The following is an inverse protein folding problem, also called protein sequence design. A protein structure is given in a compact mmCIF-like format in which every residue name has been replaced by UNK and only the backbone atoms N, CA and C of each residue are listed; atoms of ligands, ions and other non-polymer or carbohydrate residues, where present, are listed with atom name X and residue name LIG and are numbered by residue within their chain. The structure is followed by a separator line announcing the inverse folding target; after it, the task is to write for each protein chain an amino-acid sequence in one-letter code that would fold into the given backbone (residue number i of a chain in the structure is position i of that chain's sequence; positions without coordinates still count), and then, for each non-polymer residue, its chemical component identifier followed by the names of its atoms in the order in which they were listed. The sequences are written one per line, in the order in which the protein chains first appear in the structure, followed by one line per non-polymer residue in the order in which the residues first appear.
data_IF_533809764788
#
_entry.id   IF_533809764788
#
_cell.length_a   1.000
_cell.length_b   1.000
_cell.length_c   1.000
_cell.angle_alpha   90.00
_cell.angle_beta   90.00
_cell.angle_gamma   90.00
#
_symmetry.space_group_name_H-M   'P 1'
#
loop_
_entity.id
_entity.type
_entity.pdbx_description
1 polymer ?
#
# COMPACT_ATOMS: atom_id res chain seq x y z
N UNK A 1 10.69 -24.99 16.77
CA UNK A 1 9.14 -24.36 16.87
C UNK A 1 8.72 -23.62 18.33
N UNK A 2 10.17 -23.61 19.33
CA UNK A 2 9.56 -22.81 20.28
C UNK A 2 10.22 -21.39 20.37
N UNK A 3 11.04 -21.13 19.62
CA UNK A 3 11.21 -19.90 19.62
C UNK A 3 10.15 -18.94 18.57
N UNK A 4 9.58 -18.88 18.06
CA UNK A 4 8.73 -18.62 17.16
C UNK A 4 7.61 -18.13 17.89
N UNK A 5 7.21 -18.87 19.05
CA UNK A 5 6.29 -18.26 20.03
C UNK A 5 6.47 -17.45 20.58
N UNK A 6 7.65 -17.19 21.38
CA UNK A 6 7.86 -16.27 22.13
C UNK A 6 8.05 -14.36 21.41
N UNK A 7 7.91 -14.41 20.23
CA UNK A 7 7.87 -13.78 19.37
C UNK A 7 6.57 -12.40 19.70
N UNK A 8 5.65 -13.16 20.31
CA UNK A 8 3.78 -12.44 20.33
C UNK A 8 3.81 -11.48 21.64
N UNK A 9 4.96 -11.27 22.21
CA UNK A 9 4.78 -10.57 23.81
C UNK A 9 4.78 -9.02 23.57
N UNK A 10 5.35 -8.40 22.47
CA UNK A 10 5.26 -6.95 22.56
C UNK A 10 4.14 -5.90 22.50
N UNK A 11 2.95 -6.39 22.76
CA UNK A 11 1.60 -5.58 22.46
C UNK A 11 1.46 -4.90 23.97
N UNK A 12 2.01 -3.19 23.80
CA UNK A 12 1.40 -2.52 24.72
C UNK A 12 1.90 -1.19 24.39
N UNK A 13 1.18 -0.36 23.19
CA UNK A 13 0.96 1.06 22.80
C UNK A 13 -0.08 0.97 22.43
N UNK A 14 -1.18 1.53 23.06
CA UNK A 14 -2.61 1.34 22.56
C UNK A 14 -2.66 3.26 22.21
N UNK A 15 -1.80 3.74 21.49
CA UNK A 15 -2.04 5.15 21.23
C UNK A 15 -1.30 5.27 19.38
N UNK A 16 -1.02 4.06 18.90
CA UNK A 16 -0.46 4.01 17.37
C UNK A 16 -1.09 3.87 16.12
N UNK A 17 -2.32 3.24 16.25
CA UNK A 17 -3.17 2.75 15.64
C UNK A 17 -3.35 3.66 14.23
N UNK A 18 -2.88 3.79 13.29
CA UNK A 18 -3.49 5.09 11.82
C UNK A 18 -4.77 4.52 11.71
N UNK A 19 -4.95 3.52 11.00
CA UNK A 19 -5.71 2.82 10.43
C UNK A 19 -6.04 1.51 11.28
N UNK A 20 -7.46 0.53 11.58
CA UNK A 20 -7.92 -0.21 11.82
C UNK A 20 -9.35 -0.77 10.93
N UNK A 21 -9.21 -2.01 10.92
CA UNK A 21 -10.20 -2.60 9.84
C UNK A 21 -10.23 -3.99 10.78
N UNK A 22 -11.64 -4.02 11.77
CA UNK A 22 -12.07 -5.10 12.33
C UNK A 22 -13.19 -5.74 11.94
N UNK A 23 -13.23 -7.07 11.81
CA UNK A 23 -14.38 -8.24 11.90
C UNK A 23 -14.72 -7.83 10.51
N UNK A 24 -14.29 -7.40 9.44
CA UNK A 24 -14.81 -7.24 8.00
C UNK A 24 -15.39 -8.88 7.45
N UNK A 25 -16.90 -8.48 7.08
CA UNK A 25 -17.16 -9.51 6.11
C UNK A 25 -17.93 -8.97 5.12
N UNK A 26 -18.00 -9.43 4.05
CA UNK A 26 -18.14 -9.47 2.47
C UNK A 26 -18.67 -10.02 1.72
N UNK A 27 -19.82 -10.35 0.88
CA UNK A 27 -20.57 -11.36 0.63
C UNK A 27 -20.82 -10.96 -0.73
N UNK A 28 -20.99 -12.09 -1.95
CA UNK A 28 -21.72 -11.51 -3.00
C UNK A 28 -22.65 -13.01 -3.28
N UNK A 29 -24.07 -12.37 -4.10
CA UNK A 29 -24.54 -13.34 -4.63
C UNK A 29 -24.94 -13.90 -3.62
N UNK A 30 -24.72 -14.18 -2.47
CA UNK A 30 -25.30 -14.86 -1.15
C UNK A 30 -23.35 -15.62 -0.63
N UNK A 31 -22.42 -15.76 -1.33
CA UNK A 31 -21.37 -16.06 -0.95
C UNK A 31 -20.11 -15.15 -0.69
N UNK A 32 -19.80 -15.67 0.82
CA UNK A 32 -19.10 -14.26 1.91
C UNK A 32 -17.38 -14.43 0.45
N UNK A 33 -16.95 -13.76 0.01
CA UNK A 33 -15.43 -13.30 -0.31
C UNK A 33 -14.28 -13.14 0.48
N UNK A 34 -14.81 -12.17 1.51
CA UNK A 34 -14.07 -12.53 2.94
C UNK A 34 -14.98 -12.49 3.90
N UNK A 35 -14.26 -13.27 4.74
CA UNK A 35 -14.83 -13.33 6.20
C UNK A 35 -14.20 -12.80 7.92
N UNK A 36 -14.50 -12.03 8.66
CA UNK A 36 -14.04 -11.89 9.85
C UNK A 36 -12.62 -11.66 9.22
N UNK A 37 -12.22 -10.69 8.57
CA UNK A 37 -11.15 -9.94 8.13
C UNK A 37 -10.84 -9.03 8.78
N UNK A 38 -9.61 -8.59 9.73
CA UNK A 38 -9.19 -7.76 11.21
C UNK A 38 -7.21 -7.50 10.51
N UNK A 39 -6.92 -6.02 10.47
CA UNK A 39 -6.24 -5.40 10.55
C UNK A 39 -5.70 -4.26 10.70
N UNK A 40 -4.44 -3.87 11.12
CA UNK A 40 -4.49 -2.48 12.03
C UNK A 40 -2.93 -1.87 11.07
N UNK A 41 -3.06 -0.54 10.66
CA UNK A 41 -1.58 -0.19 9.83
C UNK A 41 -1.44 1.09 11.35
N UNK A 42 -0.55 1.07 11.64
CA UNK A 42 0.34 2.11 12.54
C UNK A 42 0.84 3.54 11.79
N UNK A 43 1.11 4.14 12.41
CA UNK A 43 1.62 5.41 12.16
C UNK A 43 2.77 5.60 11.08
N UNK A 44 3.19 5.99 9.82
CA UNK A 44 4.71 5.89 9.10
C UNK A 44 4.78 4.26 9.43
N UNK A 45 4.04 2.97 9.24
CA UNK A 45 4.50 1.81 8.83
C UNK A 45 3.71 1.49 7.49
N UNK A 46 5.06 0.77 7.06
CA UNK A 46 4.58 -0.21 5.85
C UNK A 46 3.75 -1.38 6.23
N UNK A 47 2.59 -1.87 6.14
CA UNK A 47 2.01 -3.34 5.97
C UNK A 47 1.51 -3.51 4.62
N UNK A 48 2.06 -5.21 4.42
CA UNK A 48 1.69 -5.78 3.23
C UNK A 48 0.39 -6.94 4.02
N UNK A 49 -0.18 -6.82 2.86
CA UNK A 49 -1.73 -7.62 2.16
C UNK A 49 -0.68 -8.59 1.52
N UNK A 50 -0.83 -9.70 1.70
CA UNK A 50 0.22 -11.09 0.46
C UNK A 50 -1.28 -12.16 0.71
N UNK A 51 -1.30 -12.41 -0.72
CA UNK A 51 -2.03 -13.90 -0.60
C UNK A 51 -2.50 -14.16 -2.34
N UNK A 52 -2.95 -15.09 -2.63
CA UNK A 52 -2.79 -15.54 -3.93
C UNK A 52 -3.99 -14.63 -5.17
N UNK A 53 -4.24 -14.78 -6.42
CA UNK A 53 -5.15 -13.67 -6.84
C UNK A 53 -6.30 -14.30 -6.85
N UNK A 54 -7.04 -13.42 -6.44
CA UNK A 54 -8.77 -13.34 -6.44
C UNK A 54 -9.18 -14.34 -4.79
N UNK A 55 -8.51 -14.22 -3.58
CA UNK A 55 -8.45 -14.46 -2.03
C UNK A 55 -9.25 -13.73 -1.79
N UNK A 56 -9.67 -12.50 -2.02
CA UNK A 56 -10.17 -10.74 -1.50
C UNK A 56 -9.80 -9.94 -1.15
N UNK A 57 -8.20 -9.57 -1.54
CA UNK A 57 -7.45 -8.55 -0.96
C UNK A 57 -7.91 -7.49 -1.66
N UNK A 58 -8.41 -7.28 -2.82
CA UNK A 58 -9.23 -5.62 -3.43
C UNK A 58 -10.03 -5.44 -3.05
N UNK A 59 -11.11 -6.31 -2.66
CA UNK A 59 -12.13 -6.08 -1.74
C UNK A 59 -11.95 -5.45 -0.70
N UNK A 60 -11.22 -6.01 0.21
CA UNK A 60 -11.35 -5.15 1.58
C UNK A 60 -10.24 -4.28 1.64
N UNK A 61 -9.80 -3.69 0.24
CA UNK A 61 -9.17 -2.64 0.04
C UNK A 61 -10.29 -1.67 -0.62
N UNK A 62 -11.60 -2.15 -0.98
CA UNK A 62 -12.47 -1.36 -1.67
C UNK A 62 -13.51 -0.70 -0.41
N UNK A 63 -13.58 -1.90 0.71
CA UNK A 63 -14.20 -1.66 1.95
C UNK A 63 -13.32 -0.52 2.89
N UNK A 64 -12.04 -0.66 3.08
CA UNK A 64 -11.15 0.60 3.56
C UNK A 64 -11.10 1.76 3.11
N UNK A 65 -11.32 2.04 1.58
CA UNK A 65 -11.43 2.59 1.35
C UNK A 65 -13.07 3.93 1.14
N UNK A 66 -13.71 3.03 1.53
CA UNK A 66 -15.56 3.54 1.93
C UNK A 66 -15.93 3.30 0.72
N UNK A 67 -15.13 2.68 -0.85
CA UNK A 67 -16.11 2.15 -2.23
C UNK A 67 -17.12 1.45 -1.81
N UNK A 68 -16.95 0.17 -0.86
CA UNK A 68 -17.67 -0.76 -0.96
C UNK A 68 -18.33 -0.79 0.73
N UNK A 69 -19.36 -1.26 0.88
CA UNK A 69 -20.10 -1.14 2.23
C UNK A 69 -19.80 -2.74 2.66
N UNK A 70 -19.32 -2.92 4.09
CA UNK A 70 -19.21 -4.70 4.37
C UNK A 70 -20.34 -4.83 5.05
N UNK A 71 -20.94 -6.31 4.78
CA UNK A 71 -21.89 -6.71 5.57
C UNK A 71 -21.90 -6.36 6.96
N UNK A 72 -20.30 -7.05 7.63
CA UNK A 72 -20.61 -6.61 9.15
C UNK A 72 -18.82 -6.20 8.95
N UNK A 73 -18.80 -5.69 10.44
CA UNK A 73 -17.18 -4.95 10.59
C UNK A 73 -17.03 -3.52 10.45
N UNK A 74 -16.24 -2.95 10.63
CA UNK A 74 -15.89 -1.14 10.67
C UNK A 74 -14.54 -0.87 10.14
N UNK A 75 -14.30 0.02 10.02
CA UNK A 75 -13.12 0.84 9.39
C UNK A 75 -13.21 2.04 10.19
N UNK A 76 -11.91 2.11 10.93
CA UNK A 76 -11.57 3.63 11.60
C UNK A 76 -10.36 4.16 11.41
N UNK A 77 -9.94 5.64 11.57
CA UNK A 77 -9.06 5.98 10.58
C UNK A 77 -8.88 7.02 12.51
N UNK A 78 -7.17 7.26 12.86
CA UNK A 78 -7.67 8.46 14.09
C UNK A 78 -8.76 7.99 14.73
N UNK A 79 -9.13 6.62 15.33
CA UNK A 79 -10.32 6.55 16.05
C UNK A 79 -11.88 6.94 15.52
N UNK A 80 -11.77 6.82 14.51
CA UNK A 80 -13.08 8.06 13.50
C UNK A 80 -13.74 6.33 12.38
N UNK A 81 -14.68 6.82 12.89
CA UNK A 81 -15.25 5.13 11.94
C UNK A 81 -15.72 5.81 10.34
N UNK A 82 -15.15 5.36 10.00
CA UNK A 82 -14.98 6.16 8.39
C UNK A 82 -15.72 5.03 7.25
N UNK A 83 -16.40 4.03 7.91
CA UNK A 83 -16.89 2.94 7.20
C UNK A 83 -17.81 3.31 6.54
N UNK A 84 -17.59 3.10 4.85
CA UNK A 84 -18.61 3.45 3.79
C UNK A 84 -18.55 4.95 3.53
N UNK A 85 -17.75 5.53 3.52
CA UNK A 85 -17.42 6.97 3.60
C UNK A 85 -16.25 6.79 2.74
N UNK A 86 -16.23 7.14 1.76
CA UNK A 86 -15.26 7.11 0.59
C UNK A 86 -14.07 9.03 0.91
N UNK A 87 -13.13 8.90 0.49
CA UNK A 87 -11.83 10.05 0.16
C UNK A 87 -11.51 10.58 1.62
N UNK A 88 -11.57 9.56 2.85
CA UNK A 88 -10.50 9.30 3.43
C UNK A 88 -9.02 9.06 3.88
N UNK A 89 -8.77 7.46 3.01
CA UNK A 89 -7.97 7.93 2.53
C UNK A 89 -7.53 7.85 0.91
N UNK A 90 -6.11 7.05 0.86
CA UNK A 90 -5.61 7.71 -0.87
C UNK A 90 -5.41 6.21 -1.18
N UNK A 91 -6.10 5.76 -2.66
CA UNK A 91 -6.03 4.81 -3.03
C UNK A 91 -5.44 4.91 -4.76
N UNK A 92 -4.44 3.77 -4.68
CA UNK A 92 -3.51 4.09 -6.39
C UNK A 92 -3.63 2.60 -6.55
N UNK A 93 -4.54 2.16 -7.63
CA UNK A 93 -5.28 0.87 -8.39
C UNK A 93 -3.90 0.27 -9.02
N UNK A 94 -3.99 -1.23 -9.37
CA UNK A 94 -2.62 -1.61 -10.22
C UNK A 94 -2.18 -0.65 -11.08
N UNK A 95 -3.37 -0.28 -12.08
CA UNK A 95 -2.95 0.51 -12.80
C UNK A 95 -2.98 1.85 -12.85
N UNK A 96 -1.76 2.59 -13.20
CA UNK A 96 -1.38 4.30 -12.98
C UNK A 96 -2.31 5.32 -13.45
N UNK A 97 -3.42 5.03 -14.21
CA UNK A 97 -4.58 5.82 -14.50
C UNK A 97 -4.16 6.96 -14.69
N UNK A 98 -3.17 6.93 -15.15
CA UNK A 98 -2.44 8.94 -15.95
C UNK A 98 -3.93 9.10 -16.82
N UNK A 99 -4.42 10.10 -16.60
CA UNK A 99 -4.83 10.55 -18.18
C UNK A 99 -4.35 11.07 -19.52
N UNK A 100 -4.43 10.56 -20.23
CA UNK A 100 -3.08 10.62 -21.16
C UNK A 100 -3.26 11.94 -22.35
N UNK A 101 -4.55 12.78 -22.03
CA UNK A 101 -4.84 13.82 -22.57
C UNK A 101 -4.05 14.99 -21.81
N UNK A 102 -3.32 14.92 -20.09
CA UNK A 102 -2.97 15.63 -19.28
C UNK A 102 -1.12 15.84 -19.23
N UNK A 103 -0.76 16.78 -18.73
CA UNK A 103 0.39 16.67 -18.55
C UNK A 103 0.98 15.97 -17.46
N UNK A 104 1.90 15.38 -17.26
CA UNK A 104 2.35 15.22 -15.66
C UNK A 104 2.07 16.06 -14.65
N UNK A 105 1.86 17.03 -14.69
CA UNK A 105 2.50 18.43 -13.53
C UNK A 105 0.45 18.30 -13.59
N UNK A 106 -0.62 18.37 -14.53
CA UNK A 106 -1.83 18.31 -14.48
C UNK A 106 -2.24 17.03 -13.77
N UNK A 107 -1.67 16.05 -14.01
CA UNK A 107 -2.54 14.53 -13.72
C UNK A 107 -1.89 14.52 -12.12
N UNK A 108 -0.84 14.80 -11.75
CA UNK A 108 -0.38 14.85 -10.24
C UNK A 108 -0.98 15.81 -9.39
N UNK A 109 -1.24 17.04 -9.91
CA UNK A 109 -2.05 17.91 -8.89
C UNK A 109 -3.46 17.85 -9.19
N UNK A 110 -3.73 17.17 -9.59
CA UNK A 110 -5.40 16.98 -10.26
C UNK A 110 -6.17 16.79 -8.51
N UNK A 111 -6.07 16.22 -7.27
CA UNK A 111 -6.32 16.09 -6.26
C UNK A 111 -6.74 17.18 -5.74
N UNK A 112 -5.45 18.07 -5.97
CA UNK A 112 -5.43 19.25 -4.96
C UNK A 112 -6.47 20.44 -5.67
N UNK A 113 -6.89 19.64 -7.28
CA UNK A 113 -7.59 21.01 -8.31
C UNK A 113 -9.05 20.70 -7.77
N UNK A 114 -8.99 19.00 -7.57
CA UNK A 114 -11.20 19.04 -6.75
C UNK A 114 -10.99 19.05 -5.39
N UNK A 115 -10.08 19.03 -4.77
CA UNK A 115 -10.76 20.07 -3.37
C UNK A 115 -10.97 21.42 -3.34
N UNK A 116 -10.92 21.88 -4.41
CA UNK A 116 -11.04 23.81 -4.54
C UNK A 116 -9.97 24.39 -5.23
N UNK A 117 -8.98 23.85 -4.68
CA UNK A 117 -7.45 24.31 -5.11
C UNK A 117 -7.49 25.12 -6.73
N UNK A 118 -6.81 26.43 -6.69
CA UNK A 118 -6.78 26.78 -7.84
C UNK A 118 -5.54 26.32 -8.62
N UNK A 119 -5.68 25.86 -10.19
CA UNK A 119 -5.30 24.85 -10.96
C UNK A 119 -3.26 25.65 -10.79
N UNK A 120 -3.36 26.98 -10.82
CA UNK A 120 -2.09 27.64 -10.35
C UNK A 120 -1.33 26.72 -9.40
N UNK A 121 -2.13 26.64 -8.05
CA UNK A 121 -1.63 27.13 -7.09
C UNK A 121 -1.24 25.64 -7.01
N UNK A 122 -2.10 24.88 -7.38
CA UNK A 122 -2.27 23.54 -6.90
C UNK A 122 -0.82 22.37 -8.18
N UNK A 123 -0.46 23.59 -9.13
CA UNK A 123 0.64 23.07 -9.84
C UNK A 123 1.99 23.42 -9.01
N UNK A 124 2.03 24.54 -8.23
CA UNK A 124 3.07 25.22 -7.33
C UNK A 124 3.03 24.50 -6.38
N UNK A 125 2.26 24.01 -5.56
CA UNK A 125 2.23 22.52 -4.37
C UNK A 125 2.71 21.19 -5.04
N UNK A 126 2.34 21.39 -6.26
CA UNK A 126 3.11 20.23 -6.65
C UNK A 126 4.40 19.91 -7.25
N UNK A 127 4.97 21.23 -7.89
CA UNK A 127 6.25 21.11 -8.21
C UNK A 127 7.11 20.98 -7.43
N UNK A 128 7.44 21.18 -5.66
CA UNK A 128 7.79 20.90 -5.00
C UNK A 128 8.52 19.34 -4.77
N UNK A 129 7.63 18.65 -5.13
CA UNK A 129 7.72 17.06 -4.60
C UNK A 129 8.55 16.35 -6.02
N UNK A 130 8.67 17.26 -6.94
CA UNK A 130 9.14 16.45 -8.30
C UNK A 130 10.54 16.17 -7.92
N UNK A 131 11.03 16.73 -8.08
CA UNK A 131 12.46 16.35 -7.11
C UNK A 131 12.75 14.90 -6.46
N UNK A 132 11.85 15.32 -5.32
CA UNK A 132 11.75 14.11 -4.37
C UNK A 132 11.53 12.71 -4.84
N UNK A 133 10.76 13.02 -6.14
CA UNK A 133 9.58 11.51 -6.97
C UNK A 133 10.52 11.47 -7.91
N UNK A 134 11.70 11.67 -8.21
CA UNK A 134 12.36 11.66 -9.46
C UNK A 134 11.97 12.27 -10.56
N UNK A 135 10.61 13.17 -10.62
CA UNK A 135 9.96 13.26 -11.64
C UNK A 135 10.44 14.91 -12.58
N UNK A 136 11.81 15.52 -12.22
CA UNK A 136 11.97 16.51 -12.55
C UNK A 136 12.35 16.40 -14.22
N UNK A 137 12.04 18.02 -14.77
CA UNK A 137 11.94 17.77 -16.22
C UNK A 137 10.93 16.96 -16.74
N UNK A 138 10.03 16.32 -16.17
CA UNK A 138 9.00 15.88 -16.73
C UNK A 138 7.30 16.12 -16.89
N UNK A 139 7.49 17.49 -16.24
CA UNK A 139 6.14 18.29 -15.63
C UNK A 139 5.03 18.83 -16.95
N UNK A 140 5.70 19.21 -17.79
CA UNK A 140 5.30 19.05 -19.46
C UNK A 140 5.07 18.11 -20.31
N UNK A 141 5.12 17.20 -19.57
CA UNK A 141 5.23 15.76 -20.40
C UNK A 141 4.05 15.20 -20.15
N UNK A 142 3.15 14.21 -21.43
CA UNK A 142 2.18 13.47 -21.27
C UNK A 142 2.51 12.03 -20.83
N UNK A 143 1.41 11.15 -20.35
CA UNK A 143 2.16 9.72 -19.67
C UNK A 143 2.63 8.94 -20.69
N UNK A 144 2.35 8.80 -21.85
CA UNK A 144 2.91 8.20 -23.20
C UNK A 144 4.88 8.73 -23.63
N UNK A 145 4.87 9.73 -23.29
CA UNK A 145 6.27 10.08 -23.30
C UNK A 145 7.41 9.32 -21.86
N UNK A 146 6.82 9.15 -21.01
CA UNK A 146 7.29 8.50 -19.79
C UNK A 146 7.89 6.84 -19.41
N UNK A 147 8.83 6.37 -19.08
CA UNK A 147 9.10 4.71 -18.70
C UNK A 147 7.67 4.69 -17.73
N UNK A 148 7.75 3.35 -17.74
CA UNK A 148 6.62 2.35 -16.85
C UNK A 148 6.74 3.33 -15.31
N UNK A 149 8.41 2.67 -14.72
CA UNK A 149 8.75 3.03 -13.42
C UNK A 149 8.63 5.22 -13.26
N UNK A 150 8.72 5.84 -14.00
CA UNK A 150 8.16 7.26 -14.09
C UNK A 150 6.82 6.97 -14.16
N UNK A 151 6.10 6.60 -14.84
CA UNK A 151 4.62 6.60 -14.78
C UNK A 151 4.01 6.01 -13.42
N UNK A 152 4.59 5.36 -13.04
CA UNK A 152 4.35 4.72 -11.48
C UNK A 152 4.63 5.84 -10.38
N UNK A 153 5.61 6.58 -10.77
CA UNK A 153 6.22 7.48 -9.36
C UNK A 153 5.46 8.74 -9.65
N UNK A 154 4.53 9.19 -10.93
CA UNK A 154 3.82 10.13 -10.99
C UNK A 154 2.06 9.40 -10.48
N UNK A 155 1.71 8.47 -10.48
CA UNK A 155 0.83 7.82 -9.82
C UNK A 155 0.77 8.08 -8.33
N UNK A 156 2.01 7.23 -7.77
CA UNK A 156 2.28 7.69 -6.17
C UNK A 156 2.33 9.10 -5.85
N UNK A 157 2.89 9.97 -6.08
CA UNK A 157 2.94 11.54 -6.33
C UNK A 157 1.07 11.96 -6.27
N UNK A 158 0.60 11.79 -7.19
CA UNK A 158 -0.63 11.98 -6.97
C UNK A 158 -1.70 11.33 -6.20
N UNK A 159 -1.30 10.00 -5.58
CA UNK A 159 -2.00 9.62 -4.77
C UNK A 159 -1.24 10.12 -3.37
N UNK A 160 -0.31 10.61 -3.16
CA UNK A 160 0.15 11.19 -1.79
C UNK A 160 -0.38 12.44 -1.90
N UNK A 161 -0.56 13.31 -2.68
CA UNK A 161 -1.03 14.73 -2.51
C UNK A 161 -2.84 14.55 -2.56
N UNK A 162 -3.41 13.45 -2.52
CA UNK A 162 -4.68 12.73 -2.61
C UNK A 162 -4.87 13.33 -0.80
N UNK A 163 -4.30 12.10 0.36
CA UNK A 163 -3.93 12.34 1.45
C UNK A 163 -2.87 11.31 1.75
N UNK A 164 -2.28 12.76 2.83
CA UNK A 164 -1.18 12.65 3.83
C UNK A 164 -1.15 11.58 4.36
N UNK A 165 -2.54 10.98 4.89
CA UNK A 165 -2.64 10.32 6.73
C UNK A 165 -2.27 8.46 5.88
N UNK A 166 -3.15 7.75 4.91
CA UNK A 166 -3.07 6.87 4.75
C UNK A 166 -2.80 6.14 3.35
N UNK A 167 -2.07 5.71 2.90
CA UNK A 167 -1.96 5.48 1.32
C UNK A 167 -2.34 3.74 1.29
N UNK A 168 -3.29 3.10 0.09
CA UNK A 168 -3.65 1.91 -0.06
C UNK A 168 -2.93 1.72 -1.93
N UNK A 169 -2.03 0.71 -1.71
CA UNK A 169 -1.68 0.52 -2.64
C UNK A 169 -1.84 -0.83 -3.57
N UNK A 170 -2.18 -0.84 -4.33
CA UNK A 170 -3.15 -2.49 -5.17
C UNK A 170 -1.92 -2.48 -6.19
N UNK A 171 -0.91 -3.42 -5.96
CA UNK A 171 0.25 -4.53 -6.68
C UNK A 171 1.06 -3.02 -7.07
N UNK A 172 1.61 -1.92 -6.77
CA UNK A 172 1.74 -0.60 -7.56
C UNK A 172 3.13 -1.04 -8.42
N UNK A 173 3.66 -1.93 -8.50
CA UNK A 173 4.94 -2.57 -9.08
C UNK A 173 4.87 -3.96 -10.03
N UNK A 174 3.75 -4.48 -10.21
CA UNK A 174 3.74 -5.65 -10.72
C UNK A 174 3.31 -5.66 -12.08
N UNK A 175 3.31 -4.15 -12.98
CA UNK A 175 3.71 -4.02 -14.02
C UNK A 175 4.88 -3.60 -14.76
N UNK A 176 6.08 -3.80 -13.85
CA UNK A 176 7.60 -3.70 -14.33
C UNK A 176 8.31 -4.69 -14.19
N UNK A 177 9.98 -4.68 -15.27
CA UNK A 177 10.17 -5.69 -15.68
C UNK A 177 11.36 -5.87 -13.90
N UNK A 178 11.50 -6.89 -14.14
CA UNK A 178 12.53 -7.60 -12.62
C UNK A 178 13.59 -6.35 -12.05
N UNK A 179 14.03 -5.88 -13.14
CA UNK A 179 15.43 -4.80 -12.91
C UNK A 179 14.87 -3.27 -12.90
N UNK A 180 14.32 -2.89 -13.15
CA UNK A 180 13.24 -1.70 -12.74
C UNK A 180 12.34 -1.90 -11.86
N UNK A 181 11.59 -2.89 -11.13
CA UNK A 181 11.34 -3.27 -9.88
C UNK A 181 12.15 -3.32 -8.94
N UNK A 182 13.37 -3.88 -9.53
CA UNK A 182 14.81 -3.62 -7.57
C UNK A 182 15.09 -1.93 -7.45
N UNK A 183 15.32 -1.67 -8.86
CA UNK A 183 15.25 0.03 -8.54
C UNK A 183 14.51 0.74 -7.88
N UNK A 184 13.08 0.35 -8.02
CA UNK A 184 11.66 1.17 -7.97
C UNK A 184 11.43 0.70 -6.36
N UNK A 185 11.68 -0.65 -5.85
CA UNK A 185 11.60 -0.99 -4.43
C UNK A 185 12.44 0.21 -3.09
N UNK A 186 14.02 0.41 -4.03
CA UNK A 186 15.07 0.99 -3.13
C UNK A 186 14.26 2.59 -3.36
N UNK A 187 14.04 2.87 -4.22
CA UNK A 187 13.28 4.53 -4.44
C UNK A 187 12.23 4.69 -3.49
N UNK A 188 11.51 3.45 -3.47
CA UNK A 188 10.19 3.63 -2.94
C UNK A 188 10.89 3.93 -1.10
N UNK A 189 10.86 2.83 -1.02
CA UNK A 189 11.59 3.54 0.66
C UNK A 189 12.25 4.47 1.01
N UNK A 190 12.98 4.73 0.23
CA UNK A 190 13.80 6.35 0.11
C UNK A 190 12.75 7.12 0.44
N UNK A 191 12.23 6.96 -0.26
CA UNK A 191 10.68 8.50 -0.57
C UNK A 191 9.90 8.32 0.72
N UNK A 192 9.56 6.65 0.92
CA UNK A 192 8.55 6.61 2.24
C UNK A 192 9.08 6.90 3.75
N UNK A 193 10.75 6.75 4.06
CA UNK A 193 11.29 7.16 4.71
C UNK A 193 11.57 8.71 5.12
N UNK A 194 11.20 9.28 4.26
CA UNK A 194 11.00 11.22 4.47
C UNK A 194 9.67 11.39 4.33
N UNK A 195 9.09 11.16 3.79
CA UNK A 195 7.53 11.32 3.67
C UNK A 195 6.32 10.91 4.98
N UNK A 196 6.94 9.63 5.16
CA UNK A 196 6.65 8.66 6.46
C UNK A 196 4.91 8.60 6.37
N UNK A 197 4.46 8.13 5.59
CA UNK A 197 3.03 7.98 4.70
C UNK A 197 3.03 6.65 5.36
N UNK A 198 1.80 6.41 6.33
CA UNK A 198 1.13 5.24 6.55
C UNK A 198 0.76 4.26 5.35
N UNK A 199 1.33 3.07 4.75
CA UNK A 199 0.62 2.65 3.78
C UNK A 199 0.22 0.81 4.36
N UNK A 200 -0.95 0.93 3.46
CA UNK A 200 -0.78 -0.82 3.12
C UNK A 200 -1.05 -1.01 1.56
N UNK A 201 0.27 -2.25 1.65
CA UNK A 201 0.17 -2.49 0.17
C UNK A 201 -0.17 -3.91 -0.02
N UNK A 202 -0.54 -3.94 -1.33
CA UNK A 202 -1.27 -5.46 -1.64
C UNK A 202 0.14 -5.93 -2.79
N UNK A 203 0.42 -7.14 -2.36
CA UNK A 203 0.97 -7.85 -3.64
C UNK A 203 1.11 -9.24 -3.38
N UNK A 204 1.55 -9.97 -4.66
CA UNK A 204 1.23 -11.53 -4.68
C UNK A 204 3.10 -12.17 -4.55
N UNK A 205 3.73 -10.76 -4.42
CA UNK A 205 5.23 -11.37 -4.62
C UNK A 205 5.94 -11.43 -3.16
N UNK A 206 6.48 -12.49 -2.58
CA UNK A 206 6.54 -12.94 -1.33
C UNK A 206 7.96 -11.84 -0.60
N UNK A 207 9.11 -11.70 -2.27
CA UNK A 207 10.04 -10.97 -2.16
C UNK A 207 9.59 -9.15 -1.89
N UNK A 208 8.96 -9.01 -2.78
CA UNK A 208 8.30 -7.74 -2.45
C UNK A 208 7.56 -7.44 -1.14
N UNK A 209 6.97 -8.58 -0.40
CA UNK A 209 6.34 -7.89 0.88
C UNK A 209 7.15 -8.17 2.10
N UNK A 210 8.61 -9.18 1.75
CA UNK A 210 9.41 -9.00 2.83
C UNK A 210 10.88 -7.75 2.64
N UNK A 211 10.67 -7.12 1.54
CA UNK A 211 11.85 -6.25 1.19
C UNK A 211 11.26 -4.79 1.61
N UNK A 212 10.07 -4.41 1.76
CA UNK A 212 8.95 -3.34 1.98
C UNK A 212 8.49 -2.94 2.87
N UNK A 213 7.87 -4.03 3.13
CA UNK A 213 6.88 -4.10 4.76
C UNK A 213 7.77 -3.98 6.38
N UNK A 214 6.85 -3.23 6.97
CA UNK A 214 7.29 -3.69 8.11
C UNK A 214 6.50 -5.02 8.77
N UNK A 215 5.29 -5.69 8.47
CA UNK A 215 4.32 -6.01 8.69
C UNK A 215 3.84 -6.95 7.53
N UNK A 216 3.52 -8.33 7.83
CA UNK A 216 2.57 -8.68 6.64
C UNK A 216 1.74 -9.64 6.98
N UNK A 217 0.22 -9.37 6.63
CA UNK A 217 -0.65 -10.22 6.74
C UNK A 217 -0.67 -11.23 5.81
N UNK A 218 -0.90 -12.08 5.87
CA UNK A 218 -1.29 -13.15 5.18
C UNK A 218 -2.80 -13.71 4.94
N UNK A 219 -3.31 -13.69 3.68
CA UNK A 219 -4.89 -13.61 3.27
C UNK A 219 -4.92 -14.91 2.47
N UNK A 220 -5.17 -16.06 3.17
CA UNK A 220 -5.91 -17.10 1.99
C UNK A 220 -7.25 -17.82 2.60
N UNK A 221 -7.69 -18.72 1.83
CA UNK A 221 -8.41 -19.73 1.66
C UNK A 221 -9.62 -19.04 0.78
N UNK A 222 -10.89 -19.83 0.96
CA UNK A 222 -11.93 -19.04 0.42
C UNK A 222 -13.25 -19.54 1.07
N UNK A 223 -13.89 -18.80 1.99
CA UNK A 223 -13.81 -17.04 1.61
C UNK A 223 -12.22 -16.58 1.97
N UNK A 224 -11.95 -15.52 1.41
CA UNK A 224 -10.63 -14.74 2.29
C UNK A 224 -10.47 -14.56 3.97
N UNK A 225 -9.51 -15.00 4.61
CA UNK A 225 -9.17 -14.49 5.71
C UNK A 225 -7.21 -14.56 5.85
N UNK A 226 -7.32 -13.35 7.21
CA UNK A 226 -6.21 -13.20 7.67
C UNK A 226 -5.67 -14.61 8.57
N UNK A 227 -4.81 -15.06 7.63
CA UNK A 227 -4.57 -16.79 8.94
C UNK A 227 -2.97 -16.34 9.13
N UNK A 228 -2.08 -15.10 9.06
CA UNK A 228 -1.04 -14.81 9.94
C UNK A 228 -0.43 -13.73 9.64
N UNK A 229 0.02 -12.81 10.80
CA UNK A 229 0.66 -12.02 10.78
C UNK A 229 2.00 -12.14 11.27
N UNK A 230 3.16 -11.71 10.24
CA UNK A 230 4.40 -11.28 10.22
C UNK A 230 4.84 -10.42 10.72
N UNK A 231 5.94 -10.03 11.37
CA UNK A 231 6.59 -8.62 11.79
C UNK A 231 8.23 -9.26 10.90
N UNK A 232 8.58 -8.41 10.24
CA UNK A 232 10.21 -8.07 9.64
C UNK A 232 10.93 -7.73 10.66
N UNK A 233 11.78 -7.98 11.54
CA UNK A 233 12.50 -7.30 12.11
C UNK A 233 13.91 -6.87 11.53
N UNK A 234 14.19 -7.11 10.04
CA UNK A 234 15.63 -6.24 9.39
C UNK A 234 14.98 -4.49 9.21
N UNK A 235 15.68 -3.70 10.04
CA UNK A 235 15.15 -2.48 9.53
C UNK A 235 15.22 -1.68 8.63
N UNK A 236 15.14 -0.79 8.69
CA UNK A 236 15.12 0.34 7.24
C UNK A 236 16.09 1.16 7.21
N UNK A 237 16.75 1.72 6.23
CA UNK A 237 16.29 1.14 4.71
C UNK A 237 17.50 -0.09 5.22
N UNK A 238 16.41 -1.20 4.17
CA UNK A 238 16.94 -2.43 4.10
C UNK A 238 18.10 -2.52 2.96
N UNK A 239 19.15 -2.79 3.26
CA UNK A 239 20.40 -3.05 1.92
C UNK A 239 20.23 -4.02 0.83
N UNK A 240 21.27 -3.38 0.14
CA UNK A 240 20.65 -4.48 -1.63
C UNK A 240 20.98 -5.88 -1.19
N UNK A 241 21.89 -6.29 0.07
CA UNK A 241 22.43 -7.78 0.38
C UNK A 241 21.50 -8.62 1.33
N UNK A 242 20.61 -7.24 1.76
CA UNK A 242 19.14 -8.31 2.80
C UNK A 242 18.61 -9.22 1.65
N UNK A 243 17.97 -9.11 0.45
CA UNK A 243 17.56 -9.88 -0.78
C UNK A 243 18.59 -11.35 -0.82
N UNK A 244 19.48 -11.37 -0.08
CA UNK A 244 20.54 -12.83 -0.18
C UNK A 244 20.95 -13.43 0.93
N UNK A 245 20.58 -12.64 2.03
CA UNK A 245 20.61 -12.51 3.64
C UNK A 245 20.18 -13.86 4.14
N UNK A 246 20.35 -14.69 5.18
CA UNK A 246 19.97 -16.06 5.82
C UNK A 246 18.33 -15.51 6.27
N UNK A 247 18.39 -14.55 6.89
CA UNK A 247 17.24 -13.67 7.48
C UNK A 247 15.80 -13.36 6.17
N UNK A 248 16.19 -12.93 5.09
CA UNK A 248 15.31 -12.86 4.19
C UNK A 248 15.31 -14.48 3.39
N UNK A 249 16.11 -15.33 3.34
CA UNK A 249 15.57 -16.65 3.04
C UNK A 249 14.63 -17.46 3.70
N UNK A 250 14.98 -17.43 5.63
CA UNK A 250 13.83 -17.54 6.34
C UNK A 250 12.32 -17.00 6.72
N UNK A 251 12.18 -15.69 6.00
CA UNK A 251 11.35 -15.30 5.87
C UNK A 251 10.44 -15.77 4.42
N UNK A 252 11.04 -15.77 3.41
CA UNK A 252 10.66 -16.24 2.33
C UNK A 252 9.74 -17.91 2.56
N UNK A 253 11.20 -18.32 2.69
CA UNK A 253 10.54 -20.71 3.37
C UNK A 253 9.77 -20.20 4.34
N UNK A 254 8.99 -19.35 5.17
CA UNK A 254 8.10 -19.39 5.96
C UNK A 254 6.58 -19.28 5.48
N UNK A 255 6.95 -17.87 4.71
CA UNK A 255 5.60 -17.45 4.03
C UNK A 255 5.38 -18.61 2.94
N UNK A 256 5.96 -19.21 2.02
CA UNK A 256 5.77 -20.28 1.02
C UNK A 256 5.28 -21.60 1.76
N UNK A 257 5.61 -22.04 3.11
CA UNK A 257 4.94 -23.06 3.53
C UNK A 257 3.41 -22.79 4.63
N UNK A 258 3.17 -21.63 4.51
CA UNK A 258 1.90 -21.12 4.96
C UNK A 258 0.77 -20.86 3.72
N UNK A 259 1.29 -20.79 2.23
CA UNK A 259 0.76 -20.72 1.38
C UNK A 259 0.21 -21.73 0.51
N UNK A 260 1.63 -22.63 0.67
CA UNK A 260 1.06 -23.81 -0.23
C UNK A 260 0.00 -25.16 1.16
#
# INVERSE_FOLDING_TARGET
MEQVSQMNSFRNNSNMNKLTAKNITVSYEGSNIIEDVSLELNKGEIVCLLGVSGVGKTTLFNVISGLLNPDSGNVELDGVNITGKAGNVSYMLQKDLLLPYKTIIDNVSLPLVIRGEKKSKAREITLKYFEEFGLEGTQNKYPNQLSGGMRQRAALLRTYLFSDKVALLDEPFSALDSITKSSMHQWYLNVMEQIKLSTLLITHDIDEAVILSDRIYIMAGKPGKITEEICIEEPKPRSKDFKVSESFMKYKRYILDILE
#
